data_IF_266883160537
#
_entry.id   IF_266883160537
#
_cell.length_a   1.000
_cell.length_b   1.000
_cell.length_c   1.000
_cell.angle_alpha   90.00
_cell.angle_beta   90.00
_cell.angle_gamma   90.00
#
_symmetry.space_group_name_H-M   'P 1'
#
loop_
_entity.id
_entity.type
_entity.pdbx_description
1 polymer ?
#
# COMPACT_ATOMS: atom_id res chain seq x y z
N UNK A 1 -6.42 -7.51 0.94
CA UNK A 1 -7.05 -6.20 0.84
C UNK A 1 -6.69 -5.28 1.36
N UNK A 2 -7.41 -3.89 0.65
CA UNK A 2 -7.10 -2.50 1.43
C UNK A 2 -7.97 -1.66 1.01
N UNK A 3 -8.60 -0.96 1.21
CA UNK A 3 -8.71 0.17 0.89
C UNK A 3 -9.05 1.36 1.15
N UNK A 4 -8.40 2.40 0.01
CA UNK A 4 -7.80 3.63 0.01
C UNK A 4 -8.80 4.61 0.85
N UNK A 5 -7.90 5.93 1.55
CA UNK A 5 -8.31 6.16 2.84
C UNK A 5 -9.99 6.85 2.41
N UNK A 6 -9.80 7.32 1.47
CA UNK A 6 -11.27 8.16 0.85
C UNK A 6 -12.51 6.71 0.67
N UNK A 7 -12.34 5.47 0.60
CA UNK A 7 -13.14 4.60 0.53
C UNK A 7 -13.38 4.35 -0.97
N UNK A 8 -12.72 4.86 -1.72
CA UNK A 8 -13.17 4.90 -3.28
C UNK A 8 -12.45 3.66 -4.06
N UNK A 9 -11.56 3.65 -3.58
CA UNK A 9 -10.50 2.63 -4.21
C UNK A 9 -10.53 1.03 -3.58
N UNK A 10 -10.43 -0.17 -3.99
CA UNK A 10 -10.32 -1.36 -3.47
C UNK A 10 -8.84 -2.10 -4.07
N UNK A 11 -8.21 -2.02 -3.23
CA UNK A 11 -6.74 -3.04 -3.57
C UNK A 11 -6.35 -4.12 -2.98
N UNK A 12 -6.08 -5.75 -3.85
CA UNK A 12 -6.24 -6.73 -4.10
C UNK A 12 -4.84 -7.06 -4.21
N UNK A 13 -3.85 -7.32 -3.36
CA UNK A 13 -3.02 -8.53 -3.47
C UNK A 13 -3.74 -10.02 -3.85
N UNK A 14 -2.82 -9.96 -4.95
CA UNK A 14 -2.59 -11.44 -5.82
C UNK A 14 -1.26 -11.87 -5.74
N UNK A 15 -0.68 -12.67 -4.53
CA UNK A 15 0.27 -12.77 -4.45
C UNK A 15 0.70 -14.33 -5.61
N UNK A 16 -0.27 -14.93 -6.15
CA UNK A 16 0.25 -16.03 -7.03
C UNK A 16 0.74 -15.31 -8.24
N UNK A 17 -0.05 -14.37 -8.83
CA UNK A 17 0.36 -13.89 -9.86
C UNK A 17 0.79 -12.64 -10.03
N UNK A 18 1.72 -12.45 -8.61
CA UNK A 18 2.34 -11.05 -8.66
C UNK A 18 2.09 -9.81 -8.99
N UNK A 19 0.84 -9.74 -8.58
CA UNK A 19 0.02 -8.55 -9.01
C UNK A 19 -1.01 -7.93 -7.48
N UNK A 20 -1.36 -6.20 -7.93
CA UNK A 20 -2.06 -5.67 -6.84
C UNK A 20 -2.92 -5.41 -8.35
N UNK A 21 -4.30 -5.71 -7.69
CA UNK A 21 -5.14 -5.38 -8.42
C UNK A 21 -6.21 -4.18 -8.14
N UNK A 22 -6.81 -2.87 -8.72
CA UNK A 22 -7.12 -2.10 -8.31
C UNK A 22 -9.03 -1.77 -8.80
N UNK A 23 -9.48 -1.51 -8.13
CA UNK A 23 -10.95 -1.56 -8.20
C UNK A 23 -11.56 -0.61 -8.02
N UNK A 24 -12.90 0.05 -8.40
CA UNK A 24 -13.76 0.96 -7.93
C UNK A 24 -14.23 0.44 -6.93
N UNK A 25 -14.78 0.86 -5.41
CA UNK A 25 -15.39 0.31 -4.20
C UNK A 25 -17.18 1.14 -4.53
N UNK A 26 -17.14 2.22 -5.94
CA UNK A 26 -18.16 2.57 -6.17
C UNK A 26 -19.09 1.96 -7.39
N UNK A 27 -20.29 1.75 -7.35
CA UNK A 27 -21.20 0.81 -8.39
C UNK A 27 -20.61 2.27 -9.59
N UNK A 28 -20.48 1.05 -10.88
CA UNK A 28 -20.67 -0.10 -11.09
C UNK A 28 -19.43 -0.84 -11.03
N UNK A 29 -18.38 -0.79 -9.52
CA UNK A 29 -17.56 -1.92 -9.23
C UNK A 29 -16.56 -2.52 -10.37
N UNK A 30 -15.88 -1.59 -10.95
CA UNK A 30 -15.22 -1.83 -12.20
C UNK A 30 -13.48 -2.03 -11.63
N UNK A 31 -12.47 -3.08 -12.37
CA UNK A 31 -11.70 -3.35 -12.27
C UNK A 31 -10.79 -1.98 -12.81
N UNK A 32 -10.36 -0.90 -12.32
CA UNK A 32 -9.24 0.03 -12.78
C UNK A 32 -7.92 -0.28 -13.35
N UNK A 33 -7.23 -1.22 -12.93
CA UNK A 33 -5.96 -1.50 -12.91
C UNK A 33 -5.71 -2.16 -12.99
N UNK A 34 -4.45 -3.00 -12.96
CA UNK A 34 -3.41 -3.91 -12.51
C UNK A 34 -1.94 -3.55 -12.29
N UNK A 35 -1.42 -3.54 -11.33
CA UNK A 35 0.43 -3.04 -10.93
C UNK A 35 0.72 -4.61 -10.61
N UNK A 36 1.70 -4.71 -11.84
CA UNK A 36 2.86 -6.05 -11.17
C UNK A 36 4.10 -5.27 -10.66
N UNK A 37 3.77 -6.70 -9.40
CA UNK A 37 4.81 -5.75 -8.29
C UNK A 37 6.24 -7.32 -8.37
N UNK A 38 6.89 -7.20 -7.77
CA UNK A 38 8.24 -7.66 -7.92
C UNK A 38 8.34 -9.63 -7.12
N UNK A 39 7.56 -9.30 -6.51
CA UNK A 39 7.24 -10.81 -5.88
C UNK A 39 5.56 -11.01 -5.35
N UNK A 40 4.92 -12.43 -3.96
CA UNK A 40 4.18 -12.35 -3.97
C UNK A 40 3.50 -11.47 -2.88
N UNK A 41 2.97 -10.65 -2.96
CA UNK A 41 2.24 -9.70 -1.87
C UNK A 41 0.97 -10.46 -1.48
N UNK A 42 1.36 -10.39 -0.01
CA UNK A 42 0.00 -10.90 0.84
C UNK A 42 -0.89 -9.87 1.69
N UNK A 43 -0.31 -8.79 1.66
CA UNK A 43 -0.55 -7.32 2.23
C UNK A 43 -0.29 -6.14 1.40
N UNK A 44 -1.31 -5.41 1.78
CA UNK A 44 -1.58 -4.00 1.29
C UNK A 44 -1.54 -2.92 2.23
N UNK A 45 -1.70 -2.35 2.62
CA UNK A 45 -1.42 -0.81 3.77
C UNK A 45 -1.06 0.78 3.28
N UNK A 46 -1.99 1.67 3.74
CA UNK A 46 -1.48 2.81 3.19
C UNK A 46 -1.33 3.84 4.19
N UNK A 47 -0.37 5.36 3.73
CA UNK A 47 0.83 6.30 4.37
C UNK A 47 -0.99 6.43 4.89
N UNK A 48 -0.07 7.11 6.45
CA UNK A 48 -0.92 7.96 7.46
C UNK A 48 -1.58 8.99 6.46
N UNK A 49 -1.66 9.65 5.53
CA UNK A 49 -2.33 10.31 4.40
C UNK A 49 -2.73 9.96 3.18
N UNK A 50 -2.04 8.53 3.37
CA UNK A 50 -3.04 8.31 2.19
C UNK A 50 -2.63 8.61 0.41
N UNK A 51 -0.82 9.29 0.58
CA UNK A 51 -0.41 9.41 -0.71
C UNK A 51 0.52 8.24 -1.59
N UNK A 52 0.47 7.52 -0.37
CA UNK A 52 1.24 6.02 -0.60
C UNK A 52 0.75 4.63 -0.21
N UNK A 53 0.93 3.77 -1.04
CA UNK A 53 0.17 2.57 -0.54
C UNK A 53 1.45 1.59 -0.87
N UNK A 54 1.35 0.88 0.23
CA UNK A 54 2.93 0.06 0.76
C UNK A 54 2.33 -1.61 0.09
N UNK A 55 3.03 -2.06 -0.44
CA UNK A 55 3.01 -3.60 -0.59
C UNK A 55 3.57 -4.92 0.21
N UNK A 56 3.38 -5.51 0.67
CA UNK A 56 4.04 -6.45 1.68
C UNK A 56 5.24 -7.32 0.66
N UNK A 57 5.18 -6.93 -0.65
CA UNK A 57 6.33 -7.26 -1.35
C UNK A 57 7.63 -6.48 -1.48
N UNK A 58 7.18 -4.90 -1.00
CA UNK A 58 8.17 -4.15 -0.77
C UNK A 58 7.77 -3.16 -1.61
N UNK A 59 6.88 -2.60 -2.56
CA UNK A 59 6.76 -0.80 -3.19
C UNK A 59 6.26 -0.38 -2.30
N UNK A 60 6.45 0.97 -2.41
CA UNK A 60 6.03 2.22 -2.54
C UNK A 60 5.48 2.76 -3.92
N UNK A 61 4.09 2.53 -3.79
CA UNK A 61 3.72 2.99 -4.47
C UNK A 61 2.65 4.74 -4.81
N UNK A 62 2.73 5.44 -4.84
CA UNK A 62 2.16 6.36 -5.59
C UNK A 62 0.25 6.22 -6.17
N UNK A 63 -0.43 6.43 -4.80
CA UNK A 63 -1.73 5.79 -4.84
C UNK A 63 -2.60 7.07 -6.02
N UNK A 64 -1.84 8.05 -6.48
CA UNK A 64 -3.30 8.89 -7.24
C UNK A 64 -2.45 8.33 -8.34
N UNK A 65 -0.97 7.92 -8.78
CA UNK A 65 -1.07 7.63 -9.81
C UNK A 65 -1.06 6.38 -10.20
N UNK A 66 -0.85 5.29 -9.52
CA UNK A 66 -0.82 3.86 -9.28
C UNK A 66 0.61 3.78 -9.64
N UNK A 67 1.75 4.48 -9.73
CA UNK A 67 2.91 4.15 -10.06
C UNK A 67 3.91 3.35 -8.65
N UNK A 68 5.06 2.39 -9.33
CA UNK A 68 5.75 2.20 -8.53
C UNK A 68 7.03 3.77 -8.33
N UNK A 69 7.09 3.90 -7.11
CA UNK A 69 8.19 5.04 -7.10
C UNK A 69 9.74 4.55 -6.73
N UNK A 70 9.40 3.52 -5.63
CA UNK A 70 10.56 2.77 -5.53
C UNK A 70 10.00 1.44 -4.75
N UNK A 71 11.31 0.77 -4.62
CA UNK A 71 11.30 -0.46 -3.97
C UNK A 71 11.59 -0.17 -2.73
N UNK A 72 11.62 -0.71 -0.88
CA UNK A 72 12.20 -0.44 0.15
C UNK A 72 13.62 -1.55 0.18
N UNK A 73 14.54 -0.63 0.06
CA UNK A 73 16.21 -1.72 0.73
C UNK A 73 16.82 -1.21 1.57
N UNK A 74 17.36 -2.54 2.12
CA UNK A 74 18.11 -2.16 3.21
C UNK A 74 19.57 -1.53 2.76
N UNK A 75 20.62 -0.93 3.91
CA UNK A 75 21.94 -0.32 3.98
C UNK A 75 22.62 -1.36 2.39
N UNK A 76 22.41 -2.88 2.32
CA UNK A 76 23.26 -3.52 1.25
C UNK A 76 22.67 -3.40 0.10
N UNK A 77 21.81 -2.90 0.17
CA UNK A 77 20.95 -2.50 -1.25
C UNK A 77 20.03 -4.62 -1.58
N UNK A 78 19.89 -4.93 -0.94
CA UNK A 78 18.94 -5.68 -0.52
C UNK A 78 17.79 -5.27 -0.89
N UNK A 79 16.20 -5.89 -1.41
CA UNK A 79 15.37 -6.00 -1.08
C UNK A 79 14.59 -6.15 -0.28
N UNK A 80 14.06 -5.78 0.43
CA UNK A 80 12.97 -5.41 1.95
C UNK A 80 11.88 -5.51 1.84
N UNK A 81 10.97 -6.86 2.07
CA UNK A 81 9.71 -6.79 2.05
C UNK A 81 9.37 -7.73 3.59
N UNK A 82 7.83 -7.06 3.66
CA UNK A 82 7.54 -7.47 5.14
C UNK A 82 5.67 -7.32 4.64
N UNK A 83 5.04 -8.86 5.34
CA UNK A 83 3.69 -8.82 5.27
C UNK A 83 2.89 -7.73 6.31
N UNK A 84 3.48 -7.14 7.51
CA UNK A 84 3.18 -5.84 8.11
C UNK A 84 3.98 -4.35 8.40
N UNK A 85 3.61 -3.97 8.15
CA UNK A 85 4.00 -2.20 8.10
C UNK A 85 3.28 -1.33 8.62
N UNK A 86 3.86 -0.38 9.23
CA UNK A 86 3.70 0.71 9.73
C UNK A 86 4.44 1.59 10.10
N UNK A 87 3.45 2.97 9.48
CA UNK A 87 4.28 3.95 9.24
C UNK A 87 4.01 4.65 10.47
N UNK A 88 5.18 5.56 11.22
CA UNK A 88 5.19 6.69 12.34
C UNK A 88 6.05 7.38 12.53
N UNK A 89 4.85 8.68 12.24
CA UNK A 89 5.69 9.95 12.43
C UNK A 89 6.01 10.43 13.59
N UNK A 90 7.32 11.14 13.14
CA UNK A 90 8.36 11.84 14.62
C UNK A 90 8.02 13.60 14.52
N UNK A 91 8.09 13.56 14.98
CA UNK A 91 8.36 15.24 15.84
C UNK A 91 9.89 15.25 17.08
N UNK A 92 10.75 15.23 16.32
CA UNK A 92 12.46 15.01 16.66
C UNK A 92 12.49 13.86 17.04
N UNK A 93 12.68 12.99 18.43
CA UNK A 93 12.66 11.74 19.02
C UNK A 93 11.57 11.64 19.54
N UNK A 94 10.14 12.36 18.88
CA UNK A 94 9.37 11.61 20.03
C UNK A 94 7.76 11.48 18.69
N UNK A 95 7.50 10.17 18.84
CA UNK A 95 6.38 9.34 17.87
C UNK A 95 5.28 10.16 18.05
N UNK A 96 4.33 10.89 17.63
CA UNK A 96 3.37 11.56 17.53
C UNK A 96 1.98 11.04 16.81
N UNK A 97 2.65 10.34 15.89
CA UNK A 97 1.33 9.59 15.15
C UNK A 97 1.66 7.88 14.64
N UNK A 98 0.84 6.94 14.75
CA UNK A 98 1.05 6.01 13.83
C UNK A 98 -0.19 5.58 12.98
N UNK A 99 0.36 4.79 11.84
CA UNK A 99 -0.53 4.52 10.58
C UNK A 99 -1.12 3.46 11.29
N UNK A 100 -1.73 2.52 10.34
CA UNK A 100 -2.72 1.01 10.85
C UNK A 100 -1.75 0.29 9.54
N UNK A 101 -1.76 -0.98 10.47
CA UNK A 101 -1.15 -2.15 9.53
C UNK A 101 -1.87 -2.49 8.36
N UNK A 102 -3.54 -2.16 8.53
CA UNK A 102 -4.49 -2.82 7.97
C UNK A 102 -5.00 -1.43 7.04
N UNK A 103 -5.00 -1.76 5.90
CA UNK A 103 -5.79 -0.89 4.42
C UNK A 103 -7.81 -0.65 4.80
N UNK A 104 -7.88 -0.06 6.38
CA UNK A 104 -9.11 -0.50 6.28
C UNK A 104 -10.39 0.40 5.62
N UNK A 105 -9.93 1.60 5.25
CA UNK A 105 -10.71 2.95 5.04
C UNK A 105 -10.37 3.56 6.05
N UNK A 106 -10.32 5.28 5.60
CA UNK A 106 -10.41 5.73 7.23
C UNK A 106 -10.80 7.09 7.14
N UNK A 107 -12.10 7.16 6.61
CA UNK A 107 -13.12 8.11 5.72
C UNK A 107 -13.10 8.93 7.41
N UNK A 108 -12.19 9.96 6.79
CA UNK A 108 -12.28 11.36 7.73
C UNK A 108 -13.34 12.30 6.86
#
# INVERSE_FOLDING_TARGET
IALTPDEKEIWLADGHNMRVHVFSAVPPYQQLTTIPVQDMPGWINFSIDGRFAYSSSGEVIETGSRKILTVLQDEFHNNVASEKMMEIDFEGNKAVKAGDQFGIGRLR
#
